data_IF_015383144617
#
_entry.id   IF_015383144617
#
_cell.length_a   1.000
_cell.length_b   1.000
_cell.length_c   1.000
_cell.angle_alpha   90.00
_cell.angle_beta   90.00
_cell.angle_gamma   90.00
#
_symmetry.space_group_name_H-M   'P 1'
#
loop_
_entity.id
_entity.type
_entity.pdbx_description
1 polymer ?
#
# COMPACT_ATOMS: atom_id res chain seq x y z
N UNK A 1 -67.49 15.36 7.17
CA UNK A 1 -67.15 14.80 6.10
C UNK A 1 -65.56 14.70 5.63
N UNK A 2 -65.20 13.37 6.01
CA UNK A 2 -63.41 12.75 6.28
C UNK A 2 -62.74 13.49 5.01
N UNK A 3 -61.61 14.39 5.07
CA UNK A 3 -60.70 14.49 4.21
C UNK A 3 -59.37 13.70 4.54
N UNK A 4 -59.15 12.33 4.17
CA UNK A 4 -58.19 11.22 4.47
C UNK A 4 -57.45 11.71 3.60
N UNK A 5 -56.30 12.90 4.14
CA UNK A 5 -54.49 12.70 3.34
C UNK A 5 -54.19 11.20 3.36
N UNK A 6 -54.32 10.99 2.00
CA UNK A 6 -52.82 9.53 2.19
C UNK A 6 -51.61 9.96 2.29
N UNK A 7 -51.10 9.70 3.12
CA UNK A 7 -49.25 10.03 2.95
C UNK A 7 -48.94 8.85 1.74
N UNK A 8 -47.96 9.23 0.94
CA UNK A 8 -47.57 9.01 -0.29
C UNK A 8 -46.18 7.93 0.61
N UNK A 9 -46.04 6.79 0.01
CA UNK A 9 -45.05 5.48 0.90
C UNK A 9 -44.21 6.31 0.10
N UNK A 10 -42.74 7.54 0.70
CA UNK A 10 -41.58 7.11 0.05
C UNK A 10 -40.89 5.67 0.10
N UNK A 11 -40.27 5.30 -1.08
CA UNK A 11 -39.91 4.29 -1.38
C UNK A 11 -38.57 4.17 -0.44
N UNK A 12 -38.60 3.99 0.49
CA UNK A 12 -37.24 3.63 1.82
C UNK A 12 -36.27 2.78 1.21
N UNK A 13 -35.20 3.33 0.99
CA UNK A 13 -33.89 2.14 1.19
C UNK A 13 -34.02 1.39 1.82
N UNK A 14 -33.81 -0.16 1.55
CA UNK A 14 -34.30 -1.53 2.09
C UNK A 14 -33.22 -1.15 3.87
N UNK A 15 -33.50 -1.19 4.12
CA UNK A 15 -32.85 -0.81 5.75
C UNK A 15 -33.08 0.30 6.79
N UNK A 16 -33.46 1.37 6.42
CA UNK A 16 -34.16 2.78 6.93
C UNK A 16 -35.28 2.31 7.72
N UNK A 17 -35.29 2.24 8.73
CA UNK A 17 -36.86 2.26 9.70
C UNK A 17 -36.31 3.50 10.43
N UNK A 18 -37.82 4.39 9.97
CA UNK A 18 -38.15 5.69 10.83
C UNK A 18 -39.12 5.37 11.72
N UNK A 19 -39.30 5.50 12.98
CA UNK A 19 -39.82 5.82 14.08
C UNK A 19 -39.98 6.67 13.83
N UNK A 20 -41.62 6.58 14.22
CA UNK A 20 -42.28 8.22 14.75
C UNK A 20 -42.67 8.31 15.89
N UNK A 21 -42.35 9.03 16.68
CA UNK A 21 -42.41 8.81 18.53
C UNK A 21 -43.99 9.27 18.34
N UNK A 22 -44.68 8.71 18.91
CA UNK A 22 -45.99 9.59 19.39
C UNK A 22 -46.20 11.27 20.38
N UNK A 23 -46.58 11.51 20.30
CA UNK A 23 -46.61 13.32 20.43
C UNK A 23 -46.52 12.77 22.18
N UNK A 24 -45.27 13.19 23.18
CA UNK A 24 -45.44 13.64 24.38
C UNK A 24 -46.68 15.23 24.17
N UNK A 25 -47.54 14.96 25.08
CA UNK A 25 -48.69 16.43 25.06
C UNK A 25 -47.72 17.60 25.89
N UNK A 26 -46.97 18.61 25.49
CA UNK A 26 -46.88 19.80 25.82
C UNK A 26 -45.91 20.57 24.70
N UNK A 27 -44.99 19.68 23.83
CA UNK A 27 -44.08 20.67 23.27
C UNK A 27 -44.57 20.90 21.72
N UNK A 28 -44.78 22.04 21.64
CA UNK A 28 -44.83 23.02 20.03
C UNK A 28 -43.51 23.10 19.43
N UNK A 29 -43.35 22.51 18.68
CA UNK A 29 -42.12 22.32 17.71
C UNK A 29 -41.34 21.43 17.15
N UNK A 30 -40.85 20.85 16.25
CA UNK A 30 -40.51 19.86 14.83
C UNK A 30 -41.18 18.51 15.46
N UNK A 31 -41.56 17.60 14.40
CA UNK A 31 -41.82 16.10 14.46
C UNK A 31 -40.65 15.65 14.78
N UNK A 32 -40.49 14.73 15.35
CA UNK A 32 -38.72 14.21 16.20
C UNK A 32 -39.05 12.95 15.56
N UNK A 33 -37.97 12.62 14.04
CA UNK A 33 -38.04 11.39 13.38
C UNK A 33 -36.57 10.56 13.79
N UNK A 34 -36.72 9.30 14.23
CA UNK A 34 -35.54 8.77 15.06
C UNK A 34 -35.18 8.11 13.67
N UNK A 35 -34.47 8.24 12.86
CA UNK A 35 -33.32 7.76 11.52
C UNK A 35 -32.49 6.39 12.32
N UNK A 36 -33.05 4.94 12.25
CA UNK A 36 -32.70 3.93 12.94
C UNK A 36 -31.68 3.54 11.56
N UNK A 37 -30.56 3.44 11.38
CA UNK A 37 -29.32 2.76 10.93
C UNK A 37 -29.15 1.59 11.02
N UNK A 38 -29.55 0.65 11.00
CA UNK A 38 -29.16 -1.26 11.20
C UNK A 38 -27.83 -0.97 11.19
N UNK A 39 -27.28 -0.90 12.18
CA UNK A 39 -25.54 -0.83 12.37
C UNK A 39 -25.47 -1.95 12.55
N UNK A 40 -25.48 -3.24 11.72
CA UNK A 40 -24.76 -4.40 11.36
C UNK A 40 -23.30 -4.06 10.41
N UNK A 41 -22.37 -3.66 10.58
CA UNK A 41 -21.31 -3.70 9.48
C UNK A 41 -21.29 -5.19 8.93
N UNK A 42 -21.58 -5.05 7.39
CA UNK A 42 -21.10 -6.31 6.60
C UNK A 42 -19.91 -6.85 7.58
N UNK A 43 -19.99 -8.16 7.53
CA UNK A 43 -18.44 -9.50 8.27
C UNK A 43 -17.49 -8.66 7.10
N UNK A 44 -17.68 -8.35 6.33
CA UNK A 44 -16.39 -7.93 4.71
C UNK A 44 -16.10 -6.34 5.42
N UNK A 45 -17.01 -5.42 5.95
CA UNK A 45 -16.89 -4.01 6.61
C UNK A 45 -15.54 -4.46 7.38
N UNK A 46 -16.15 -5.23 8.44
CA UNK A 46 -15.46 -5.37 9.66
C UNK A 46 -14.02 -6.09 9.54
N UNK A 47 -14.25 -6.97 8.86
CA UNK A 47 -12.65 -7.81 8.42
C UNK A 47 -12.20 -7.07 7.67
N UNK A 48 -12.31 -6.44 6.39
CA UNK A 48 -11.84 -4.41 5.94
C UNK A 48 -10.81 -4.12 7.42
N UNK A 49 -11.37 -3.53 7.78
CA UNK A 49 -11.39 -2.66 9.19
C UNK A 49 -10.85 -3.58 9.58
N UNK A 50 -10.29 -4.53 10.36
CA UNK A 50 -9.48 -5.34 10.91
C UNK A 50 -8.28 -5.32 9.90
N UNK A 51 -8.54 -5.80 9.03
CA UNK A 51 -6.94 -5.75 7.81
C UNK A 51 -6.62 -4.54 7.90
N UNK A 52 -7.39 -3.88 7.45
CA UNK A 52 -6.69 -2.22 7.73
C UNK A 52 -5.83 -1.93 8.74
N UNK A 53 -6.92 -2.12 9.58
CA UNK A 53 -5.58 -1.43 11.27
C UNK A 53 -5.20 -2.69 11.31
N UNK A 54 -4.67 -3.57 11.04
CA UNK A 54 -3.51 -4.68 11.35
C UNK A 54 -2.18 -3.96 9.77
N UNK A 55 -3.35 -4.02 9.25
CA UNK A 55 -2.06 -3.43 7.40
C UNK A 55 -1.58 -1.94 7.99
N UNK A 56 -2.08 -0.99 8.29
CA UNK A 56 -1.65 0.24 9.59
C UNK A 56 -0.73 0.69 10.21
N UNK A 57 -1.07 -0.79 11.30
CA UNK A 57 -0.07 -0.72 12.23
C UNK A 57 1.00 -1.50 12.14
N UNK A 58 1.48 -2.42 11.20
CA UNK A 58 2.72 -3.51 10.20
C UNK A 58 2.76 -1.88 9.02
N UNK A 59 2.50 -0.85 9.39
CA UNK A 59 2.66 -0.25 7.58
C UNK A 59 4.64 0.03 7.84
N UNK A 60 4.99 0.48 9.28
CA UNK A 60 6.46 0.40 9.17
C UNK A 60 7.38 -1.04 8.85
N UNK A 61 6.71 -1.88 9.19
CA UNK A 61 7.18 -3.44 9.27
C UNK A 61 7.30 -4.02 7.65
N UNK A 62 6.37 -3.59 6.98
CA UNK A 62 6.32 -3.59 5.26
C UNK A 62 6.45 -2.95 4.29
N UNK A 63 7.37 -1.55 4.48
CA UNK A 63 8.26 -0.98 4.11
C UNK A 63 8.78 -1.57 2.37
N UNK A 64 9.64 -2.53 2.81
CA UNK A 64 10.19 -3.41 1.67
C UNK A 64 9.11 -3.91 1.12
N UNK A 65 7.74 -4.58 1.49
CA UNK A 65 7.18 -5.13 0.61
C UNK A 65 6.17 -3.83 0.18
N UNK A 66 5.75 -2.96 0.78
CA UNK A 66 5.10 -1.76 -0.07
C UNK A 66 6.08 -1.41 -1.29
N UNK A 67 7.44 -1.06 -0.96
CA UNK A 67 8.14 -0.39 -1.99
C UNK A 67 8.50 -1.68 -3.29
N UNK A 68 8.37 -2.98 -3.15
CA UNK A 68 8.63 -3.97 -4.08
C UNK A 68 6.83 -3.99 -4.68
N UNK A 69 6.29 -4.02 -4.35
CA UNK A 69 4.75 -4.28 -5.28
C UNK A 69 4.57 -2.57 -5.64
N UNK A 70 4.99 -1.61 -5.41
CA UNK A 70 4.61 -0.13 -5.72
C UNK A 70 6.09 -0.57 -7.46
N UNK A 71 7.41 -0.82 -7.11
CA UNK A 71 8.27 -0.95 -8.68
C UNK A 71 7.70 -1.90 -9.15
N UNK A 72 7.04 -3.09 -8.93
CA UNK A 72 6.22 -4.21 -9.81
C UNK A 72 5.39 -3.44 -10.33
N UNK A 73 4.38 -2.65 -10.14
CA UNK A 73 3.27 -1.38 -10.58
C UNK A 73 3.77 -0.51 -11.55
N UNK A 74 5.11 0.03 -11.00
CA UNK A 74 5.58 1.18 -11.82
C UNK A 74 6.17 0.48 -12.84
N UNK A 75 6.87 -0.60 -12.96
CA UNK A 75 7.68 -1.82 -14.11
C UNK A 75 7.10 -1.68 -14.82
N UNK A 76 5.68 -2.24 -15.08
CA UNK A 76 4.59 -2.73 -15.68
C UNK A 76 4.13 -1.81 -16.71
N UNK A 77 3.89 -0.74 -15.96
CA UNK A 77 3.24 0.90 -16.31
C UNK A 77 4.36 1.25 -17.32
N UNK A 78 5.59 1.47 -16.94
CA UNK A 78 6.84 1.92 -17.82
C UNK A 78 6.97 1.22 -18.97
N UNK A 79 6.69 -0.60 -18.95
CA UNK A 79 6.91 -1.23 -19.95
C UNK A 79 5.59 -0.88 -20.68
N UNK A 80 4.47 -1.00 -20.77
CA UNK A 80 3.78 -0.57 -21.30
C UNK A 80 3.56 0.53 -22.02
N UNK A 81 3.83 1.94 -21.41
CA UNK A 81 3.81 3.44 -21.86
C UNK A 81 5.33 3.73 -22.62
N UNK A 82 6.33 3.22 -22.42
CA UNK A 82 7.79 3.93 -22.91
C UNK A 82 8.85 2.70 -21.87
N UNK A 83 8.58 1.45 -22.90
CA UNK A 83 9.43 -0.18 -22.73
C UNK A 83 11.06 0.51 -22.99
N UNK A 84 11.78 1.35 -23.64
CA UNK A 84 12.89 2.31 -24.03
C UNK A 84 13.21 3.05 -22.71
N UNK A 85 12.34 3.74 -21.56
CA UNK A 85 13.04 3.78 -20.51
C UNK A 85 13.75 3.13 -19.58
N UNK A 86 13.83 1.56 -19.81
CA UNK A 86 14.61 0.55 -18.80
C UNK A 86 16.20 0.85 -20.01
N UNK A 87 16.39 1.93 -20.82
CA UNK A 87 17.96 1.86 -21.29
C UNK A 87 18.06 3.22 -20.48
N UNK A 88 17.25 4.29 -19.95
CA UNK A 88 18.00 5.31 -19.84
C UNK A 88 17.98 4.82 -17.99
N UNK A 89 17.02 3.97 -17.33
CA UNK A 89 17.21 3.63 -15.98
C UNK A 89 18.84 2.80 -15.60
N UNK A 90 18.75 1.73 -16.46
CA UNK A 90 20.23 1.00 -17.14
C UNK A 90 21.40 1.61 -15.66
N UNK A 91 21.90 2.94 -16.31
CA UNK A 91 23.09 3.31 -16.09
C UNK A 91 23.20 3.78 -14.29
N UNK A 92 21.17 3.83 -13.80
CA UNK A 92 21.24 4.54 -12.38
C UNK A 92 21.63 3.39 -11.54
N UNK A 93 21.57 1.47 -11.94
CA UNK A 93 21.84 0.27 -11.71
C UNK A 93 23.18 0.57 -10.72
N UNK A 94 24.33 1.07 -11.84
CA UNK A 94 25.86 1.49 -11.32
C UNK A 94 25.92 2.92 -9.89
N UNK A 95 25.22 3.51 -9.89
CA UNK A 95 24.96 4.46 -8.72
C UNK A 95 25.37 3.94 -7.08
N UNK A 96 24.67 2.46 -7.07
CA UNK A 96 25.27 2.45 -5.58
C UNK A 96 26.54 1.87 -5.45
N UNK A 97 26.86 0.94 -6.24
CA UNK A 97 28.59 0.97 -6.56
C UNK A 97 29.73 1.86 -6.90
N UNK A 98 29.07 2.99 -7.72
CA UNK A 98 29.67 4.28 -7.41
C UNK A 98 29.64 5.30 -6.44
N UNK A 99 28.75 4.94 -5.98
CA UNK A 99 28.81 5.44 -4.14
C UNK A 99 29.83 4.55 -3.45
N UNK A 100 28.93 3.33 -3.14
CA UNK A 100 30.29 2.44 -2.59
C UNK A 100 31.94 2.51 -2.71
N UNK A 101 32.11 2.65 -4.16
CA UNK A 101 33.60 3.09 -4.39
C UNK A 101 34.02 4.26 -4.09
N UNK A 102 33.42 5.00 -4.24
CA UNK A 102 34.24 6.66 -3.96
C UNK A 102 33.91 6.40 -2.11
N UNK A 103 33.14 6.14 -1.47
CA UNK A 103 33.21 6.03 0.38
C UNK A 103 34.39 5.11 0.50
N UNK A 104 34.82 4.14 -0.04
CA UNK A 104 35.66 2.96 0.13
C UNK A 104 37.46 3.89 0.22
N UNK A 105 36.99 5.11 -1.01
CA UNK A 105 38.31 5.84 -1.21
C UNK A 105 38.34 6.90 0.04
N UNK A 106 37.31 7.67 0.21
CA UNK A 106 37.19 8.68 1.47
C UNK A 106 37.20 8.28 2.54
N UNK A 107 36.51 7.56 2.88
CA UNK A 107 35.98 6.71 4.45
C UNK A 107 36.36 5.03 4.43
N UNK A 108 37.78 4.62 4.70
CA UNK A 108 37.85 3.18 4.40
C UNK A 108 37.41 2.68 5.46
N UNK A 109 36.69 1.55 5.40
CA UNK A 109 35.97 0.86 6.75
C UNK A 109 36.63 -0.67 6.03
N UNK A 110 36.61 -1.61 7.23
CA UNK A 110 36.94 -2.89 7.02
C UNK A 110 35.76 -3.69 7.98
N UNK A 111 35.65 -4.93 7.60
CA UNK A 111 35.03 -5.86 8.47
C UNK A 111 33.50 -5.87 8.49
N UNK A 112 32.80 -5.48 9.17
CA UNK A 112 31.14 -5.64 9.55
C UNK A 112 30.73 -4.29 8.62
N UNK A 113 31.46 -3.18 8.56
CA UNK A 113 30.96 -2.00 8.25
C UNK A 113 30.74 -2.20 6.84
N UNK A 114 31.98 -2.61 6.32
CA UNK A 114 32.32 -2.67 4.44
C UNK A 114 31.29 -3.26 4.40
N UNK A 115 31.30 -5.29 4.82
CA UNK A 115 30.55 -5.73 4.26
C UNK A 115 28.83 -5.56 4.46
N UNK A 116 27.98 -4.76 5.65
CA UNK A 116 27.14 -3.75 5.58
C UNK A 116 26.97 -2.95 4.10
N UNK A 117 27.96 -2.06 3.83
CA UNK A 117 28.18 -1.34 2.49
C UNK A 117 27.69 -1.69 1.62
N UNK A 118 28.62 -3.07 1.60
CA UNK A 118 28.64 -3.60 0.17
C UNK A 118 27.38 -4.23 -0.13
N UNK A 119 26.66 -4.83 0.70
CA UNK A 119 25.63 -5.37 0.85
C UNK A 119 24.59 -5.10 -0.12
N UNK A 120 24.58 -3.58 1.33
CA UNK A 120 23.62 -2.49 0.45
C UNK A 120 23.56 -2.23 -0.74
N UNK A 121 24.82 -1.59 -1.26
CA UNK A 121 25.39 -1.13 -2.43
C UNK A 121 24.63 -2.43 -3.48
N UNK A 122 25.07 -3.64 -3.24
CA UNK A 122 24.79 -4.71 -4.19
C UNK A 122 23.15 -4.94 -4.16
N UNK A 123 22.40 -4.69 -3.24
CA UNK A 123 20.67 -4.77 -3.05
C UNK A 123 20.11 -3.82 -3.69
N UNK A 124 20.75 -2.16 -3.45
CA UNK A 124 20.32 -1.61 -4.38
C UNK A 124 20.40 -1.44 -5.36
N UNK A 125 21.64 -1.99 -6.17
CA UNK A 125 22.25 -1.77 -7.10
C UNK A 125 21.14 -3.05 -8.45
N UNK A 126 20.77 -4.66 -7.69
CA UNK A 126 20.03 -5.42 -8.14
C UNK A 126 18.65 -4.76 -7.88
N UNK A 127 17.92 -3.79 -7.06
CA UNK A 127 16.68 -3.57 -7.16
C UNK A 127 17.12 -2.69 -8.26
N UNK A 128 18.06 -1.53 -8.60
CA UNK A 128 17.59 -0.77 -10.11
C UNK A 128 17.89 -1.31 -11.29
N UNK A 129 18.69 -2.48 -11.39
CA UNK A 129 18.95 -3.35 -12.40
C UNK A 129 17.86 -4.05 -12.66
N UNK A 130 17.31 -5.19 -11.88
CA UNK A 130 15.71 -5.62 -11.84
C UNK A 130 14.88 -4.33 -12.75
N UNK A 131 14.41 -2.80 -12.01
CA UNK A 131 13.27 -2.27 -12.61
C UNK A 131 13.46 -1.66 -13.81
N UNK A 132 15.07 -1.72 -14.44
CA UNK A 132 15.67 -1.05 -15.55
C UNK A 132 14.84 -2.66 -16.61
N UNK A 133 15.35 -3.41 -16.40
CA UNK A 133 14.98 -4.87 -17.14
C UNK A 133 13.59 -4.92 -17.14
N UNK A 134 12.93 -4.85 -15.88
CA UNK A 134 11.47 -5.13 -15.95
C UNK A 134 10.66 -3.74 -16.34
N UNK A 135 11.26 -2.84 -17.25
CA UNK A 135 10.74 -1.64 -17.94
C UNK A 135 11.22 -1.74 -19.44
N UNK A 136 11.97 -2.42 -19.22
CA UNK A 136 12.26 -2.82 -20.97
C UNK A 136 11.59 -4.30 -21.42
N UNK A 137 11.62 -5.21 -21.12
CA UNK A 137 11.12 -6.97 -21.41
C UNK A 137 9.88 -6.74 -20.71
N UNK A 138 9.35 -6.26 -19.08
CA UNK A 138 8.17 -6.53 -18.65
C UNK A 138 8.85 -7.50 -17.43
N UNK A 139 7.70 -6.85 -16.28
CA UNK A 139 8.34 -7.00 -14.90
C UNK A 139 8.11 -9.22 -14.53
N UNK A 140 6.80 -9.81 -15.62
CA UNK A 140 7.19 -10.83 -15.24
C UNK A 140 7.72 -11.70 -16.67
N UNK A 141 8.80 -11.19 -17.08
CA UNK A 141 9.62 -11.81 -18.59
C UNK A 141 10.05 -12.78 -17.95
N UNK A 142 10.16 -14.35 -17.55
CA UNK A 142 11.07 -15.23 -17.65
C UNK A 142 11.69 -15.47 -15.87
N UNK A 143 12.67 -15.06 -15.93
CA UNK A 143 13.43 -14.92 -14.34
C UNK A 143 13.31 -13.50 -13.70
N UNK A 144 12.79 -12.79 -14.00
CA UNK A 144 12.69 -11.37 -13.33
C UNK A 144 11.46 -11.57 -12.18
N UNK A 145 10.45 -12.20 -12.30
CA UNK A 145 9.49 -12.54 -11.42
C UNK A 145 10.46 -13.53 -10.11
N UNK A 146 11.06 -14.08 -10.21
CA UNK A 146 12.03 -14.61 -9.17
C UNK A 146 13.76 -13.39 -8.75
N UNK A 147 13.86 -12.76 -9.69
CA UNK A 147 15.05 -11.98 -9.29
C UNK A 147 14.19 -10.58 -8.10
N UNK A 148 13.13 -10.46 -8.34
CA UNK A 148 12.04 -9.52 -7.55
C UNK A 148 12.01 -10.03 -6.86
N UNK A 149 11.23 -11.26 -6.33
CA UNK A 149 11.05 -12.10 -5.07
C UNK A 149 12.59 -12.02 -4.37
N UNK A 150 13.49 -12.92 -4.91
CA UNK A 150 14.49 -12.85 -3.86
C UNK A 150 15.34 -11.08 -3.21
N UNK A 151 15.38 -10.20 -4.25
CA UNK A 151 15.30 -9.03 -3.85
C UNK A 151 14.53 -8.49 -2.71
N UNK A 152 13.60 -8.55 -2.90
CA UNK A 152 12.61 -8.74 -1.67
C UNK A 152 12.46 -8.93 -0.25
N UNK A 153 13.04 -10.51 -0.76
CA UNK A 153 13.46 -11.32 0.27
C UNK A 153 14.43 -10.60 1.04
N UNK A 154 15.41 -10.46 0.05
CA UNK A 154 16.69 -9.83 1.12
C UNK A 154 16.51 -8.49 1.75
N UNK A 155 15.71 -7.63 0.80
CA UNK A 155 15.15 -6.38 1.56
C UNK A 155 14.77 -6.34 3.05
N UNK A 156 13.72 -7.52 2.69
CA UNK A 156 12.41 -7.60 4.17
C UNK A 156 13.32 -8.15 4.46
N UNK A 157 14.35 -8.72 4.75
CA UNK A 157 15.22 -9.26 5.48
C UNK A 157 16.00 -8.72 6.89
N UNK A 158 17.29 -7.92 5.67
CA UNK A 158 18.11 -6.64 6.02
C UNK A 158 16.85 -5.54 6.95
N UNK A 159 15.52 -5.51 6.69
CA UNK A 159 15.39 -4.82 7.21
C UNK A 159 14.53 -4.66 8.63
N UNK A 160 14.28 -6.21 9.06
CA UNK A 160 13.98 -7.07 9.72
C UNK A 160 15.41 -7.04 11.01
N UNK A 161 16.47 -7.16 10.45
CA UNK A 161 17.77 -7.42 11.27
C UNK A 161 18.10 -5.33 11.83
N UNK A 162 18.05 -4.50 10.63
CA UNK A 162 17.81 -3.48 11.38
C UNK A 162 16.79 -2.54 12.14
N UNK A 163 15.74 -3.17 11.81
CA UNK A 163 14.35 -2.40 12.54
C UNK A 163 14.89 -2.92 14.12
N UNK A 164 15.51 -3.83 14.39
CA UNK A 164 15.84 -4.91 15.92
C UNK A 164 16.55 -4.21 16.55
N UNK A 165 18.12 -4.03 15.46
CA UNK A 165 18.89 -3.28 16.62
C UNK A 165 19.23 -2.01 16.85
N UNK A 166 17.87 -1.23 16.61
CA UNK A 166 17.42 0.57 17.08
C UNK A 166 16.42 0.12 17.65
#
# INVERSE_FOLDING_TARGET
MSSRTRARGAKTAAGVHTIRIPRQRGRRGADPFVVVVPERPSLTREALAVVGGWLWRSRRALAPTGLAVLALVVAGLLHVIAWWSGLLLAPTAAGPLVWLLVMQRRRPATGSVLAWRAGLAALTSSALAWLATAAAFGPLAGALELWWLLTLIAAQSAWLIVRRTH
#
